data_IF_908097419864
#
_entry.id   IF_908097419864
#
_cell.length_a   1.000
_cell.length_b   1.000
_cell.length_c   1.000
_cell.angle_alpha   90.00
_cell.angle_beta   90.00
_cell.angle_gamma   90.00
#
_symmetry.space_group_name_H-M   'P 1'
#
loop_
_entity.id
_entity.type
_entity.pdbx_description
1 polymer ?
#
# COMPACT_ATOMS: atom_id res chain seq x y z
N UNK A 1 -19.51 -7.72 37.27
CA UNK A 1 -20.69 -7.08 36.67
C UNK A 1 -20.05 -6.36 35.23
N UNK A 2 -19.60 -7.37 34.58
CA UNK A 2 -19.20 -6.76 32.60
C UNK A 2 -20.35 -5.78 32.55
N UNK A 3 -19.76 -4.20 32.45
CA UNK A 3 -20.90 -3.65 31.76
C UNK A 3 -20.82 -4.15 30.12
N UNK A 4 -21.95 -4.53 29.40
CA UNK A 4 -21.96 -4.60 27.85
C UNK A 4 -21.74 -3.35 27.28
N UNK A 5 -20.84 -3.56 26.55
CA UNK A 5 -21.27 -2.70 25.40
C UNK A 5 -20.04 -1.14 25.24
N UNK A 6 -18.83 -1.29 25.11
CA UNK A 6 -18.26 -0.21 25.07
C UNK A 6 -17.01 -1.19 24.16
N UNK A 7 -17.85 -0.58 22.80
CA UNK A 7 -16.71 -0.94 21.42
C UNK A 7 -15.17 -0.10 22.02
N UNK A 8 -13.97 -0.70 22.02
CA UNK A 8 -12.84 -0.03 21.78
C UNK A 8 -12.38 0.79 20.95
N UNK A 9 -11.93 1.44 20.56
CA UNK A 9 -11.35 2.22 19.13
C UNK A 9 -11.03 1.31 17.90
N UNK A 10 -10.21 0.23 18.38
CA UNK A 10 -9.88 -0.46 17.69
C UNK A 10 -10.84 -1.45 17.09
N UNK A 11 -12.06 -1.68 17.79
CA UNK A 11 -13.39 -2.45 17.44
C UNK A 11 -14.21 -1.95 16.57
N UNK A 12 -14.55 -0.27 17.10
CA UNK A 12 -15.13 0.64 15.78
C UNK A 12 -14.67 1.33 14.61
N UNK A 13 -13.08 0.99 14.76
CA UNK A 13 -12.52 1.05 13.17
C UNK A 13 -12.58 -0.55 12.62
N UNK A 14 -12.32 -1.47 13.24
CA UNK A 14 -12.69 -2.65 12.73
C UNK A 14 -14.02 -3.01 12.30
N UNK A 15 -15.50 -2.56 12.99
CA UNK A 15 -16.78 -2.86 12.60
C UNK A 15 -16.77 -1.75 11.33
N UNK A 16 -16.48 -0.64 11.51
CA UNK A 16 -16.71 0.39 10.08
C UNK A 16 -15.75 -0.32 8.82
N UNK A 17 -15.10 -0.50 9.01
CA UNK A 17 -13.93 -1.24 7.56
C UNK A 17 -14.70 -2.44 7.31
N UNK A 18 -15.68 -3.55 7.95
CA UNK A 18 -15.67 -4.39 7.86
C UNK A 18 -17.03 -4.45 7.18
N UNK A 19 -17.74 -3.36 7.48
CA UNK A 19 -19.44 -2.74 7.03
C UNK A 19 -18.57 -2.33 5.44
N UNK A 20 -17.78 -1.11 5.18
CA UNK A 20 -17.49 -0.57 3.80
C UNK A 20 -16.75 -1.88 2.80
N UNK A 21 -16.53 -3.14 3.52
CA UNK A 21 -16.41 -4.27 2.65
C UNK A 21 -17.71 -5.26 2.07
N UNK A 22 -18.38 -5.18 3.20
CA UNK A 22 -19.65 -5.57 2.54
C UNK A 22 -20.19 -5.29 1.97
N UNK A 23 -20.67 -3.67 1.89
CA UNK A 23 -21.19 -2.99 1.39
C UNK A 23 -20.54 -3.06 -0.30
N UNK A 24 -19.68 -2.85 -0.55
CA UNK A 24 -18.50 -3.41 -1.78
C UNK A 24 -19.49 -4.79 -2.32
N UNK A 25 -18.97 -5.37 -1.72
CA UNK A 25 -19.47 -7.10 -2.21
C UNK A 25 -20.61 -7.25 -2.49
N UNK A 26 -21.68 -6.13 -1.30
CA UNK A 26 -23.34 -6.51 -2.22
C UNK A 26 -23.10 -5.48 -3.27
N UNK A 27 -22.81 -4.49 -3.81
CA UNK A 27 -23.36 -3.52 -4.37
C UNK A 27 -22.44 -3.68 -5.91
N UNK A 28 -21.26 -4.36 -5.95
CA UNK A 28 -20.45 -4.32 -6.74
C UNK A 28 -20.34 -5.63 -7.12
N UNK A 29 -20.20 -6.03 -8.92
CA UNK A 29 -20.19 -7.22 -9.72
C UNK A 29 -18.74 -7.80 -9.71
N UNK A 30 -17.83 -7.21 -9.74
CA UNK A 30 -16.60 -7.55 -9.74
C UNK A 30 -15.42 -6.84 -9.21
N UNK A 31 -15.77 -7.05 -7.92
CA UNK A 31 -14.60 -6.22 -6.98
C UNK A 31 -12.96 -6.71 -6.99
N UNK A 32 -11.99 -6.22 -6.89
CA UNK A 32 -10.96 -6.50 -6.82
C UNK A 32 -10.37 -5.65 -4.99
N UNK A 33 -9.32 -6.69 -4.62
CA UNK A 33 -8.41 -5.96 -3.46
C UNK A 33 -7.07 -5.59 -3.66
N UNK A 34 -6.46 -4.00 -3.86
CA UNK A 34 -5.19 -4.12 -4.29
C UNK A 34 -4.39 -4.35 -2.94
N UNK A 35 -3.62 -5.28 -3.47
CA UNK A 35 -2.14 -6.22 -2.37
C UNK A 35 -1.01 -5.74 -2.92
N UNK A 36 -0.72 -4.59 -1.99
CA UNK A 36 1.04 -3.81 -2.32
C UNK A 36 1.58 -4.47 -1.17
N UNK A 37 1.23 -5.78 -0.35
CA UNK A 37 2.18 -6.71 0.41
C UNK A 37 2.64 -5.70 1.65
N UNK A 38 2.15 -4.71 1.30
CA UNK A 38 2.53 -3.50 3.04
C UNK A 38 1.73 -4.20 4.14
N UNK A 39 2.06 -3.70 5.11
CA UNK A 39 1.24 -3.49 6.64
C UNK A 39 -0.30 -3.47 6.21
N UNK A 40 -0.84 -2.05 5.46
CA UNK A 40 -2.18 -1.48 5.62
C UNK A 40 -2.57 -2.67 4.48
N UNK A 41 -2.25 -3.01 3.35
CA UNK A 41 -2.91 -4.08 2.94
C UNK A 41 -3.16 -5.39 3.47
N UNK A 42 -1.96 -5.79 4.69
CA UNK A 42 -2.23 -7.60 5.16
C UNK A 42 -3.43 -7.19 6.28
N UNK A 43 -3.57 -5.85 6.99
CA UNK A 43 -4.46 -5.27 7.91
C UNK A 43 -5.85 -5.02 7.46
N UNK A 44 -6.02 -4.52 5.48
CA UNK A 44 -7.20 -5.24 4.94
C UNK A 44 -7.18 -6.26 4.51
N UNK A 45 -6.67 -7.16 4.54
CA UNK A 45 -6.80 -8.43 3.89
C UNK A 45 -7.51 -9.43 4.92
N UNK A 46 -6.52 -9.04 6.34
CA UNK A 46 -7.37 -9.73 7.19
C UNK A 46 -8.40 -9.15 7.91
N UNK A 47 -8.95 -8.39 7.75
CA UNK A 47 -10.60 -7.36 7.78
C UNK A 47 -11.27 -7.97 6.95
N UNK A 48 -11.11 -8.10 5.45
CA UNK A 48 -11.20 -9.10 4.34
C UNK A 48 -11.66 -10.16 4.83
N UNK A 49 -10.99 -11.26 5.43
CA UNK A 49 -11.14 -12.68 6.26
C UNK A 49 -12.49 -12.21 7.32
N UNK A 50 -12.54 -11.59 8.20
CA UNK A 50 -13.48 -11.72 9.09
C UNK A 50 -14.47 -11.11 8.79
N UNK A 51 -14.67 -9.92 7.62
CA UNK A 51 -16.09 -9.48 7.04
C UNK A 51 -16.89 -10.91 6.74
N UNK A 52 -16.22 -11.50 5.47
CA UNK A 52 -16.59 -13.11 5.17
C UNK A 52 -16.27 -14.18 5.93
N UNK A 53 -16.00 -14.20 6.75
CA UNK A 53 -15.90 -15.36 7.70
C UNK A 53 -17.67 -16.16 8.30
N UNK A 54 -17.86 -17.29 7.64
CA UNK A 54 -16.58 -18.35 7.52
C UNK A 54 -16.67 -18.91 6.00
N UNK A 55 -17.08 -18.08 5.02
CA UNK A 55 -16.82 -17.66 3.87
C UNK A 55 -15.15 -17.54 3.29
N UNK A 56 -15.04 -17.69 2.20
CA UNK A 56 -13.58 -17.26 1.29
C UNK A 56 -13.94 -15.62 1.21
N UNK A 57 -12.61 -15.07 1.04
CA UNK A 57 -12.83 -13.37 0.90
C UNK A 57 -13.34 -13.38 -0.89
N UNK A 58 -14.66 -12.74 -1.28
CA UNK A 58 -14.90 -12.93 -2.23
C UNK A 58 -14.26 -11.59 -3.18
N UNK A 59 -13.20 -11.18 -2.44
CA UNK A 59 -12.19 -9.83 -3.88
C UNK A 59 -11.23 -10.85 -4.53
N UNK A 60 -10.65 -10.73 -5.77
CA UNK A 60 -9.82 -10.98 -6.27
C UNK A 60 -8.28 -9.99 -5.85
N UNK A 61 -7.51 -10.66 -5.28
CA UNK A 61 -6.11 -9.79 -4.83
C UNK A 61 -5.84 -8.99 -6.42
N UNK A 62 -5.07 -8.21 -6.34
CA UNK A 62 -4.99 -7.27 -7.30
C UNK A 62 -2.98 -6.56 -6.70
N UNK A 63 -2.18 -6.97 -7.40
CA UNK A 63 -1.17 -6.95 -7.08
C UNK A 63 -0.01 -6.48 -8.53
N UNK A 64 0.33 -5.00 -8.70
CA UNK A 64 1.22 -4.51 -9.83
C UNK A 64 2.57 -4.91 -9.13
N UNK A 65 2.95 -5.75 -10.29
CA UNK A 65 4.99 -6.14 -10.36
C UNK A 65 5.41 -5.28 -11.42
N UNK A 66 6.55 -4.30 -10.52
CA UNK A 66 7.29 -3.64 -10.93
C UNK A 66 8.59 -4.27 -11.37
N UNK A 67 8.54 -5.29 -11.11
CA UNK A 67 10.08 -6.26 -10.84
C UNK A 67 11.18 -5.86 -10.22
N UNK A 68 11.24 -4.66 -9.75
CA UNK A 68 12.01 -4.27 -8.66
C UNK A 68 11.46 -3.89 -7.10
N UNK A 69 10.39 -4.34 -6.49
CA UNK A 69 9.89 -5.05 -4.99
C UNK A 69 11.29 -5.50 -4.54
N UNK A 70 11.06 -5.60 -3.55
CA UNK A 70 11.76 -6.56 -2.62
C UNK A 70 11.69 -8.09 -3.15
N UNK A 71 12.22 -9.09 -2.99
CA UNK A 71 11.80 -10.66 -3.27
C UNK A 71 11.71 -10.58 -2.34
N UNK A 72 12.23 -10.59 -1.08
CA UNK A 72 10.86 -10.67 0.50
C UNK A 72 9.40 -10.80 0.42
N UNK A 73 9.42 -9.56 -0.16
CA UNK A 73 7.56 -9.14 -0.37
C UNK A 73 6.89 -10.16 -1.23
N UNK A 74 7.36 -10.29 -2.16
CA UNK A 74 7.18 -11.44 -3.36
C UNK A 74 6.96 -12.62 -2.75
N UNK A 75 8.21 -13.42 -1.46
CA UNK A 75 7.73 -14.67 -1.29
C UNK A 75 6.98 -14.54 0.05
N UNK A 76 6.78 -13.79 0.61
CA UNK A 76 5.63 -13.12 1.47
C UNK A 76 4.37 -13.48 0.91
N UNK A 77 4.12 -12.51 0.13
CA UNK A 77 2.10 -12.87 -0.91
C UNK A 77 2.74 -14.10 -1.24
N UNK A 78 2.95 -14.72 -1.80
CA UNK A 78 3.32 -16.32 -2.88
C UNK A 78 2.56 -17.23 -1.47
N UNK A 79 3.61 -17.31 -0.26
CA UNK A 79 3.16 -18.26 0.79
C UNK A 79 1.93 -17.97 1.59
N UNK A 80 1.75 -16.20 1.56
CA UNK A 80 0.27 -16.12 2.40
C UNK A 80 -0.96 -16.50 1.11
N UNK A 81 -1.08 -16.23 0.17
CA UNK A 81 -2.15 -16.72 -0.80
C UNK A 81 -2.53 -18.19 -0.62
N UNK A 82 -0.89 -19.02 -0.88
CA UNK A 82 -1.02 -20.60 -0.64
C UNK A 82 -1.61 -21.11 0.45
N UNK A 83 -1.57 -20.18 1.67
CA UNK A 83 -1.55 -20.83 2.63
C UNK A 83 -3.43 -20.51 3.29
N UNK A 84 -3.89 -19.35 2.27
CA UNK A 84 -4.78 -18.99 2.74
C UNK A 84 -6.00 -19.20 1.15
N UNK A 85 -5.71 -19.91 0.83
CA UNK A 85 -6.43 -20.71 -0.47
C UNK A 85 -7.18 -19.00 -1.70
N UNK A 86 -6.37 -17.83 -1.54
CA UNK A 86 -6.35 -17.12 -2.23
C UNK A 86 -6.97 -16.65 -3.17
N UNK A 87 -7.33 -15.67 -4.29
CA UNK A 87 -7.59 -15.28 -5.76
C UNK A 87 -6.23 -14.11 -5.78
N UNK A 88 -5.30 -14.80 -6.96
CA UNK A 88 -4.19 -13.76 -6.61
C UNK A 88 -4.33 -13.26 -8.42
N UNK A 89 -4.45 -11.64 -8.55
CA UNK A 89 -3.90 -11.29 -10.03
C UNK A 89 -3.09 -10.53 -10.05
N UNK A 90 -1.45 -11.06 -10.99
CA UNK A 90 -0.40 -10.21 -10.91
C UNK A 90 -0.22 -9.83 -12.20
N UNK A 91 0.14 -7.62 -12.00
CA UNK A 91 0.44 -7.52 -13.64
C UNK A 91 1.39 -6.56 -13.64
N UNK A 92 2.15 -7.53 -14.94
CA UNK A 92 3.02 -6.64 -15.01
C UNK A 92 2.75 -5.57 -16.23
N UNK A 93 3.56 -4.00 -16.74
CA UNK A 93 3.54 -3.81 -18.09
C UNK A 93 4.23 -4.43 -18.57
N UNK A 94 4.36 -4.97 -19.46
CA UNK A 94 5.39 -5.97 -20.17
C UNK A 94 6.17 -4.81 -21.66
N UNK A 95 4.56 -4.01 -22.01
CA UNK A 95 5.62 -2.88 -22.94
C UNK A 95 6.39 -1.92 -22.29
N UNK A 96 6.59 -1.35 -21.35
CA UNK A 96 7.43 -0.36 -20.52
C UNK A 96 8.75 -1.44 -19.88
N UNK A 97 8.24 -2.94 -19.95
CA UNK A 97 9.49 -3.37 -19.15
C UNK A 97 10.27 -4.10 -20.99
N UNK A 98 9.72 -3.85 -22.01
CA UNK A 98 10.24 -4.09 -23.05
C UNK A 98 11.20 -2.89 -23.57
N UNK A 99 10.48 -1.87 -23.60
CA UNK A 99 11.24 -0.34 -23.23
C UNK A 99 12.13 -0.07 -22.58
N UNK A 100 12.62 -1.05 -21.70
CA UNK A 100 13.60 -0.59 -20.50
C UNK A 100 13.74 -0.13 -19.72
N UNK A 101 11.80 0.05 -19.39
CA UNK A 101 11.51 1.22 -18.75
C UNK A 101 12.21 0.67 -16.51
N UNK A 102 12.90 1.28 -15.75
CA UNK A 102 13.01 1.13 -14.69
C UNK A 102 13.82 2.17 -13.89
N UNK A 103 13.94 1.96 -12.45
CA UNK A 103 13.74 2.57 -11.52
C UNK A 103 14.54 3.64 -11.24
N UNK A 104 16.10 3.38 -12.52
CA UNK A 104 16.88 4.14 -11.63
C UNK A 104 17.58 5.29 -12.89
N UNK A 105 17.25 4.50 -14.35
CA UNK A 105 17.97 5.62 -15.80
C UNK A 105 16.62 6.43 -16.90
N UNK A 106 15.40 5.70 -15.94
CA UNK A 106 14.03 5.80 -16.76
C UNK A 106 13.64 7.32 -15.85
N UNK A 107 14.38 7.55 -14.53
CA UNK A 107 14.27 8.51 -13.85
C UNK A 107 12.74 8.48 -13.30
N UNK A 108 12.36 8.92 -11.56
CA UNK A 108 11.20 8.67 -10.90
C UNK A 108 9.43 8.92 -11.34
N UNK A 109 9.88 9.85 -12.61
CA UNK A 109 8.15 10.30 -13.20
C UNK A 109 7.97 9.20 -14.27
N UNK A 110 8.92 8.90 -15.39
CA UNK A 110 9.02 8.12 -16.00
C UNK A 110 8.06 6.43 -15.34
N UNK A 111 9.46 6.32 -14.42
CA UNK A 111 9.56 4.62 -14.06
C UNK A 111 7.42 4.45 -12.97
N UNK A 112 7.31 5.73 -12.32
CA UNK A 112 6.07 5.67 -11.71
C UNK A 112 4.73 5.36 -12.69
N UNK A 113 5.15 6.48 -13.61
CA UNK A 113 3.98 6.59 -14.45
C UNK A 113 3.84 4.74 -15.14
N UNK A 114 4.25 4.58 -15.51
CA UNK A 114 4.22 3.07 -16.86
C UNK A 114 4.28 1.97 -16.04
N UNK A 115 5.38 2.02 -14.84
CA UNK A 115 5.02 0.42 -14.34
C UNK A 115 3.74 0.61 -12.97
N UNK A 116 3.75 1.47 -12.41
CA UNK A 116 2.76 1.75 -11.37
C UNK A 116 1.50 2.46 -12.24
N UNK A 117 0.90 3.34 -12.70
CA UNK A 117 -0.12 3.97 -13.10
C UNK A 117 -0.56 3.68 -14.05
N UNK A 118 -0.22 3.16 -15.00
CA UNK A 118 -0.58 2.91 -16.33
C UNK A 118 -0.76 0.83 -16.45
N UNK A 119 0.33 0.60 -15.68
CA UNK A 119 0.21 -0.67 -15.14
C UNK A 119 -1.00 -1.41 -14.63
N UNK A 120 -1.81 -0.33 -13.51
CA UNK A 120 -2.89 -0.46 -12.42
C UNK A 120 -4.02 -0.29 -13.34
N UNK A 121 -3.89 0.74 -14.55
CA UNK A 121 -5.22 1.15 -15.90
C UNK A 121 -5.25 -0.33 -16.57
N UNK A 122 -4.21 -0.80 -17.00
CA UNK A 122 -4.75 -1.78 -17.77
C UNK A 122 -4.96 -3.09 -17.25
N UNK A 123 -4.48 -3.46 -15.57
CA UNK A 123 -4.98 -4.63 -14.99
C UNK A 123 -6.48 -4.57 -14.74
N UNK A 124 -7.20 -3.05 -14.70
CA UNK A 124 -7.94 -2.43 -14.04
C UNK A 124 -8.90 -3.26 -15.44
N UNK A 125 -8.60 -2.56 -16.25
CA UNK A 125 -9.71 -2.78 -17.83
C UNK A 125 -9.53 -4.50 -18.02
N UNK A 126 -8.54 -4.92 -18.23
CA UNK A 126 -8.47 -6.33 -18.81
C UNK A 126 -9.21 -7.40 -17.52
N UNK A 127 -9.37 -7.39 -16.31
CA UNK A 127 -10.04 -8.10 -15.47
C UNK A 127 -11.29 -6.96 -15.18
N UNK A 128 -11.65 -6.18 -15.60
CA UNK A 128 -13.19 -5.42 -15.46
C UNK A 128 -13.45 -5.32 -14.35
N UNK A 129 -12.32 -4.94 -13.54
CA UNK A 129 -13.05 -4.31 -12.08
C UNK A 129 -13.57 -3.03 -12.19
N UNK A 130 -15.01 -3.62 -11.47
CA UNK A 130 -15.85 -2.30 -11.57
C UNK A 130 -15.56 -1.55 -9.64
N UNK A 131 -15.17 -2.30 -8.80
CA UNK A 131 -14.98 -1.45 -7.49
C UNK A 131 -13.29 -2.35 -7.25
N UNK A 132 -12.62 -1.10 -6.46
CA UNK A 132 -11.06 -1.70 -5.97
C UNK A 132 -10.78 -1.26 -4.63
N UNK A 133 -10.84 -2.21 -3.30
CA UNK A 133 -10.12 -1.82 -2.14
C UNK A 133 -8.58 -1.32 -2.39
N UNK A 134 -8.92 -0.57 -1.55
CA UNK A 134 -7.10 0.19 -1.76
C UNK A 134 -6.82 0.34 -0.29
N UNK A 135 -5.60 0.36 0.65
CA UNK A 135 -5.38 0.35 1.66
C UNK A 135 -4.71 2.00 2.33
N UNK A 136 -5.01 2.99 1.53
CA UNK A 136 -4.88 4.49 1.80
C UNK A 136 -5.95 4.76 2.96
N UNK A 137 -4.77 5.55 4.08
CA UNK A 137 -5.31 6.17 4.51
C UNK A 137 -5.05 7.79 4.73
N UNK A 138 -5.73 8.46 5.18
CA UNK A 138 -6.45 10.27 5.46
C UNK A 138 -4.94 10.57 6.21
N UNK A 139 -3.60 10.27 6.95
CA UNK A 139 -3.49 10.54 8.04
C UNK A 139 -1.64 10.40 7.03
N UNK A 140 -1.94 9.50 6.42
CA UNK A 140 -1.17 9.29 5.64
C UNK A 140 0.04 10.32 5.00
N UNK A 141 -0.83 11.58 4.24
CA UNK A 141 -0.58 12.29 3.75
C UNK A 141 -1.03 13.43 3.20
N UNK A 142 -1.16 15.16 3.25
CA UNK A 142 -2.27 15.87 3.04
C UNK A 142 -3.06 15.95 2.05
N UNK A 143 -2.88 15.80 0.93
CA UNK A 143 -3.74 15.49 0.05
C UNK A 143 -4.75 14.32 -0.19
N UNK A 144 -4.78 13.26 0.25
CA UNK A 144 -6.22 12.53 1.20
C UNK A 144 -6.42 12.71 1.81
N UNK A 145 -6.05 13.65 2.98
CA UNK A 145 -7.20 14.34 4.58
C UNK A 145 -8.68 14.58 3.59
N UNK A 146 -8.88 15.01 2.74
CA UNK A 146 -9.99 15.30 2.03
C UNK A 146 -10.40 13.82 0.88
N UNK A 147 -10.25 12.86 0.97
CA UNK A 147 -10.42 12.07 0.71
C UNK A 147 -11.56 11.17 0.97
N UNK A 148 -12.66 10.66 -0.05
CA UNK A 148 -13.63 10.05 0.35
C UNK A 148 -14.10 8.82 0.74
N UNK A 149 -14.46 7.92 1.20
CA UNK A 149 -14.07 6.40 0.77
C UNK A 149 -14.74 5.65 -0.06
N UNK A 150 -15.37 6.02 -0.44
CA UNK A 150 -15.85 5.81 -2.13
C UNK A 150 -16.05 6.94 -3.15
N UNK A 151 -14.81 6.69 -3.98
CA UNK A 151 -13.97 7.19 -4.59
C UNK A 151 -14.48 7.56 -6.35
N UNK A 152 -15.05 7.76 -6.79
CA UNK A 152 -15.71 7.64 -8.01
C UNK A 152 -14.70 8.36 -9.28
N UNK A 153 -14.64 7.10 -10.30
CA UNK A 153 -13.79 6.88 -11.14
C UNK A 153 -14.92 7.06 -12.68
N UNK A 154 -13.87 7.96 -13.46
CA UNK A 154 -14.53 8.33 -15.18
C UNK A 154 -14.03 6.88 -15.96
N UNK A 155 -14.46 6.39 -16.88
CA UNK A 155 -14.15 5.33 -18.18
C UNK A 155 -12.67 5.84 -18.02
N UNK A 156 -11.97 6.69 -17.73
CA UNK A 156 -10.80 6.93 -17.93
C UNK A 156 -9.73 6.46 -16.82
N UNK A 157 -9.96 6.00 -16.01
CA UNK A 157 -9.80 5.93 -14.17
C UNK A 157 -9.50 7.23 -13.91
N UNK A 158 -9.93 8.38 -14.10
CA UNK A 158 -9.91 9.48 -14.18
C UNK A 158 -10.83 9.90 -12.84
N UNK A 159 -10.08 11.03 -11.78
CA UNK A 159 -11.13 11.36 -10.70
C UNK A 159 -11.80 12.90 -10.74
N UNK A 160 -12.86 13.10 -10.66
CA UNK A 160 -13.75 14.57 -11.20
C UNK A 160 -14.34 15.00 -9.83
N UNK A 161 -13.89 15.85 -8.67
CA UNK A 161 -14.19 16.25 -7.78
C UNK A 161 -16.02 16.65 -7.51
N UNK A 162 -16.39 17.19 -9.28
CA UNK A 162 -17.72 17.37 -9.38
C UNK A 162 -18.61 16.30 -8.95
N UNK A 163 -17.40 14.88 -9.54
CA UNK A 163 -18.69 13.51 -9.65
C UNK A 163 -18.70 12.90 -8.28
N UNK A 164 -18.07 13.81 -7.22
CA UNK A 164 -17.84 12.80 -5.70
C UNK A 164 -19.34 13.15 -5.33
N UNK A 165 -19.57 12.04 -4.48
CA UNK A 165 -20.78 11.99 -3.73
C UNK A 165 -20.29 12.35 -1.82
N UNK A 166 -22.04 13.08 -1.59
CA UNK A 166 -21.57 13.04 -0.01
C UNK A 166 -21.44 11.55 0.66
N UNK A 167 -21.03 11.68 1.64
CA UNK A 167 -21.14 10.38 2.60
C UNK A 167 -21.68 10.53 3.90
N UNK A 168 -22.98 10.49 4.61
CA UNK A 168 -23.44 11.01 5.40
C UNK A 168 -23.61 10.13 6.38
N UNK A 169 -23.32 9.37 7.87
CA UNK A 169 -22.49 8.64 8.76
C UNK A 169 -22.00 7.61 7.73
N UNK A 170 -22.54 6.41 7.88
CA UNK A 170 -22.24 5.32 7.05
C UNK A 170 -23.05 5.21 6.30
N UNK A 171 -23.55 6.21 5.37
CA UNK A 171 -24.58 5.53 4.22
C UNK A 171 -23.69 6.40 2.86
N UNK A 172 -23.79 5.34 2.07
CA UNK A 172 -22.73 5.26 0.65
C UNK A 172 -23.46 5.42 -0.25
N UNK A 173 -23.92 6.17 -1.72
CA UNK A 173 -24.44 6.10 -2.85
C UNK A 173 -23.33 5.18 -3.53
N UNK A 174 -23.47 4.06 -3.86
CA UNK A 174 -22.54 3.20 -4.62
C UNK A 174 -23.16 2.67 -6.07
N UNK A 175 -24.10 3.56 -6.73
CA UNK A 175 -24.69 3.07 -7.96
C UNK A 175 -23.28 4.03 -9.01
N UNK A 176 -23.06 2.82 -10.07
CA UNK A 176 -22.25 3.56 -10.69
C UNK A 176 -22.94 3.95 -12.77
N UNK A 177 -22.58 4.58 -12.58
CA UNK A 177 -22.97 5.30 -14.58
C UNK A 177 -22.17 4.31 -15.22
N UNK A 178 -22.35 4.41 -16.37
CA UNK A 178 -21.52 3.36 -17.30
C UNK A 178 -20.35 3.14 -17.82
N UNK A 179 -19.74 2.13 -17.59
CA UNK A 179 -18.07 2.61 -17.70
C UNK A 179 -17.27 2.81 -16.28
N UNK A 180 -18.16 3.66 -15.44
CA UNK A 180 -17.56 4.15 -14.03
C UNK A 180 -17.17 2.72 -13.60
N UNK A 181 -15.84 3.47 -12.49
CA UNK A 181 -15.60 1.97 -11.38
C UNK A 181 -15.11 3.22 -10.32
N UNK A 182 -15.37 2.49 -9.01
CA UNK A 182 -14.88 3.25 -7.89
C UNK A 182 -13.58 2.54 -7.29
N UNK A 183 -12.96 3.41 -6.55
CA UNK A 183 -11.64 2.73 -5.54
C UNK A 183 -12.34 3.63 -4.32
N UNK A 184 -12.45 2.05 -3.06
CA UNK A 184 -12.90 2.07 -1.73
C UNK A 184 -11.54 1.94 -0.82
N UNK A 185 -11.90 2.88 0.04
CA UNK A 185 -11.07 2.85 1.30
C UNK A 185 -11.27 2.36 2.82
N UNK A 186 -11.27 1.09 2.93
CA UNK A 186 -11.57 1.26 4.29
C UNK A 186 -10.71 1.43 5.41
N UNK A 187 -9.51 1.69 5.11
CA UNK A 187 -8.89 1.83 6.16
C UNK A 187 -8.91 3.58 6.26
N UNK A 188 -9.61 4.29 5.94
CA UNK A 188 -9.34 5.82 5.38
C UNK A 188 -9.23 6.48 7.14
N UNK A 189 -9.90 6.15 7.91
CA UNK A 189 -10.21 6.31 9.50
C UNK A 189 -9.30 6.06 10.64
N UNK A 190 -8.03 5.04 10.11
CA UNK A 190 -7.08 4.74 10.76
C UNK A 190 -6.13 5.38 10.59
N UNK A 191 -5.57 5.43 11.55
CA UNK A 191 -3.53 5.94 11.84
C UNK A 191 -2.49 4.65 11.73
N UNK A 192 -1.07 5.15 11.36
CA UNK A 192 -0.64 4.60 11.07
C UNK A 192 -0.13 3.26 12.26
N UNK A 193 -0.41 4.35 13.39
CA UNK A 193 -0.35 3.85 14.87
C UNK A 193 -1.95 2.95 15.46
N UNK A 194 -2.56 2.68 14.61
CA UNK A 194 -3.57 1.99 15.18
C UNK A 194 -3.81 0.68 14.18
N UNK A 195 -3.22 1.19 13.00
CA UNK A 195 -2.50 -0.50 12.02
C UNK A 195 -1.56 -1.10 12.70
N UNK A 196 -0.24 -0.66 13.28
CA UNK A 196 0.43 -1.41 14.22
C UNK A 196 0.34 -1.85 15.58
N UNK A 197 -1.19 -1.40 16.30
CA UNK A 197 -1.48 -2.05 17.36
C UNK A 197 -2.43 -2.96 17.06
N UNK A 198 -3.29 -2.67 16.02
CA UNK A 198 -4.14 -4.16 15.25
C UNK A 198 -3.02 -4.83 14.84
N UNK A 199 -2.16 -5.13 14.38
CA UNK A 199 -1.33 -6.35 13.42
C UNK A 199 -0.71 -6.53 15.21
N UNK A 200 -0.31 -5.90 16.35
CA UNK A 200 0.03 -6.67 17.53
C UNK A 200 -1.49 -7.25 18.15
N UNK A 201 -2.47 -6.91 18.45
CA UNK A 201 -3.37 -7.03 18.94
C UNK A 201 -3.81 -8.42 18.06
N UNK A 202 -4.20 -8.63 17.31
CA UNK A 202 -4.73 -9.75 16.15
C UNK A 202 -3.43 -10.95 15.51
N UNK A 203 -2.11 -10.93 15.67
CA UNK A 203 -1.08 -11.05 15.31
C UNK A 203 -0.63 -11.46 14.19
N UNK A 204 -0.96 -10.48 13.15
CA UNK A 204 -1.19 -10.62 11.95
C UNK A 204 0.75 -10.54 11.69
N UNK A 205 0.54 -11.63 11.04
CA UNK A 205 2.50 -11.51 10.08
C UNK A 205 2.48 -10.69 9.11
N UNK A 206 3.29 -9.91 9.41
CA UNK A 206 4.17 -8.72 8.33
C UNK A 206 5.47 -9.65 7.74
N UNK A 207 5.62 -8.47 6.71
CA UNK A 207 6.96 -8.93 5.83
C UNK A 207 8.37 -8.50 6.75
N UNK A 208 9.26 -9.26 7.02
CA UNK A 208 9.88 -9.04 8.28
C UNK A 208 10.99 -7.86 7.64
N UNK A 209 11.01 -7.15 6.66
CA UNK A 209 11.46 -6.15 6.15
C UNK A 209 11.06 -5.46 7.22
N UNK A 210 9.32 -4.92 7.78
CA UNK A 210 9.62 -4.15 8.57
C UNK A 210 9.80 -4.12 10.60
N UNK A 211 10.61 -5.38 9.94
CA UNK A 211 11.41 -5.59 10.99
C UNK A 211 12.69 -5.47 11.50
N UNK A 212 13.59 -4.53 12.23
CA UNK A 212 14.95 -4.39 12.65
C UNK A 212 16.27 -6.02 12.23
N UNK A 213 16.81 -6.06 11.18
CA UNK A 213 17.87 -6.99 11.16
C UNK A 213 19.03 -6.41 10.15
N UNK A 214 19.91 -7.25 10.25
CA UNK A 214 21.50 -6.52 9.88
C UNK A 214 20.95 -6.52 8.20
N UNK A 215 21.30 -5.94 7.39
CA UNK A 215 21.04 -5.47 6.18
C UNK A 215 22.18 -4.94 5.25
N UNK A 216 22.78 -5.43 4.28
CA UNK A 216 23.48 -4.81 3.67
C UNK A 216 23.37 -3.83 3.16
N UNK A 217 23.71 -2.64 3.41
CA UNK A 217 22.73 -0.74 3.07
C UNK A 217 23.61 0.08 2.18
N UNK A 218 23.53 1.41 1.49
CA UNK A 218 24.00 1.97 1.59
C UNK A 218 23.90 3.53 1.59
N UNK A 219 24.37 4.36 2.03
CA UNK A 219 24.07 5.98 1.81
C UNK A 219 23.66 6.25 0.65
N UNK A 220 22.46 7.05 0.72
CA UNK A 220 22.00 7.41 -1.01
C UNK A 220 22.79 9.29 -0.78
N UNK A 221 23.34 9.21 -2.05
CA UNK A 221 24.49 10.66 -2.33
C UNK A 221 23.61 11.54 -2.19
N UNK A 222 22.55 11.77 -2.58
CA UNK A 222 21.77 12.87 -2.97
C UNK A 222 20.66 13.36 -1.62
N UNK A 223 20.32 12.33 -0.99
CA UNK A 223 18.92 12.24 -0.58
C UNK A 223 19.59 11.97 0.95
N UNK A 224 20.97 11.22 1.66
CA UNK A 224 21.12 10.87 2.57
C UNK A 224 20.72 9.89 2.99
N UNK A 225 19.40 9.42 2.68
CA UNK A 225 18.63 8.17 3.04
C UNK A 225 19.66 6.61 2.85
N UNK A 226 19.20 5.98 4.14
CA UNK A 226 20.18 4.64 4.04
C UNK A 226 18.76 3.55 2.58
N UNK A 227 19.84 3.07 1.57
CA UNK A 227 18.81 2.37 0.99
C UNK A 227 19.47 0.73 1.42
N UNK A 228 18.46 -0.57 0.93
CA UNK A 228 18.97 -1.39 1.08
C UNK A 228 19.00 -2.40 -0.25
N UNK A 229 19.70 -3.31 -0.11
CA UNK A 229 20.34 -4.08 -1.71
C UNK A 229 19.62 -5.43 -1.19
N UNK A 230 18.53 -5.33 -2.26
CA UNK A 230 17.79 -6.87 -2.19
C UNK A 230 18.35 -8.02 -3.07
N UNK A 231 19.44 -6.85 -4.12
CA UNK A 231 19.89 -8.03 -4.79
C UNK A 231 21.43 -7.19 -5.49
N UNK A 232 21.78 -7.75 -6.61
CA UNK A 232 23.24 -6.85 -7.06
C UNK A 232 22.99 -6.02 -8.27
N UNK A 233 21.34 -6.21 -8.70
CA UNK A 233 21.04 -5.31 -10.07
C UNK A 233 21.52 -3.85 -9.56
N UNK A 234 21.54 -3.43 -8.34
CA UNK A 234 22.23 -2.10 -8.06
C UNK A 234 23.22 -1.70 -8.26
N UNK A 235 24.06 -2.26 -7.95
CA UNK A 235 26.09 -2.15 -7.61
C UNK A 235 26.50 -1.54 -9.07
N UNK A 236 26.18 -1.49 -10.37
CA UNK A 236 26.54 -0.91 -10.78
C UNK A 236 26.04 0.74 -11.44
N UNK A 237 24.96 1.10 -10.67
CA UNK A 237 24.10 2.33 -10.93
C UNK A 237 24.65 2.96 -9.22
N UNK A 238 25.39 2.62 -8.22
CA UNK A 238 26.15 2.77 -7.42
C UNK A 238 27.08 3.85 -7.63
N UNK A 239 27.32 5.19 -7.37
CA UNK A 239 28.76 6.33 -7.34
C UNK A 239 29.94 5.52 -6.26
N UNK A 240 31.13 5.84 -7.16
CA UNK A 240 32.18 6.08 -5.90
C UNK A 240 32.11 5.69 -4.22
N UNK A 241 31.20 6.82 -4.11
CA UNK A 241 31.82 7.35 -2.66
C UNK A 241 29.99 6.43 -1.88
N UNK A 242 29.26 6.10 -3.22
CA UNK A 242 28.15 5.21 -2.28
C UNK A 242 28.38 4.02 -2.55
N UNK A 243 29.72 3.22 -2.85
CA UNK A 243 29.71 1.99 -3.26
C UNK A 243 30.49 2.01 -2.07
N UNK A 244 31.86 3.11 -1.78
CA UNK A 244 32.39 3.01 -0.72
C UNK A 244 31.85 3.45 1.23
N UNK A 245 29.92 3.60 1.01
CA UNK A 245 29.28 3.56 2.24
C UNK A 245 28.64 2.52 2.46
N UNK A 246 28.91 1.45 1.47
CA UNK A 246 28.31 -0.16 1.64
C UNK A 246 28.80 -0.75 3.04
N UNK A 247 27.55 -1.10 4.11
CA UNK A 247 28.04 -1.74 4.79
C UNK A 247 26.31 -2.68 5.39
N UNK A 248 26.71 -3.90 6.17
CA UNK A 248 25.79 -3.86 6.78
C UNK A 248 25.02 -3.30 8.45
N UNK A 249 24.00 -2.49 8.37
CA UNK A 249 23.28 -1.62 9.64
C UNK A 249 22.31 -2.85 9.76
N UNK A 250 21.43 -2.10 11.12
CA UNK A 250 20.34 -2.61 11.42
C UNK A 250 19.57 -1.61 11.29
N UNK A 251 18.48 -2.47 10.35
CA UNK A 251 17.46 -1.46 9.72
C UNK A 251 15.81 -2.42 9.40
N UNK A 252 15.52 -1.21 9.24
CA UNK A 252 13.87 -1.71 9.19
C UNK A 252 13.11 -0.82 8.07
N UNK A 253 12.24 -1.34 7.58
CA UNK A 253 11.77 -0.15 6.67
C UNK A 253 9.87 0.51 7.25
N UNK A 254 9.50 1.79 7.36
CA UNK A 254 8.39 1.93 7.80
C UNK A 254 7.21 2.41 6.42
N UNK A 255 7.80 2.35 5.08
CA UNK A 255 6.96 1.82 4.85
C UNK A 255 7.47 1.01 3.38
N UNK A 256 6.72 0.25 2.26
CA UNK A 256 7.60 -0.31 1.69
C UNK A 256 7.43 -0.46 0.06
N UNK A 257 7.60 -1.01 -0.95
CA UNK A 257 7.71 -0.69 -2.34
C UNK A 257 8.84 -1.25 -3.19
N UNK A 258 9.07 -0.36 -4.11
CA UNK A 258 10.74 -0.80 -4.89
C UNK A 258 11.87 -0.83 -3.95
N UNK A 259 12.46 -1.34 -3.86
CA UNK A 259 13.50 -1.20 -2.96
C UNK A 259 14.84 -0.34 -3.15
N UNK A 260 15.19 0.20 -4.47
CA UNK A 260 15.55 1.32 -4.89
C UNK A 260 15.26 2.74 -4.58
N UNK A 261 14.07 2.48 -4.37
CA UNK A 261 13.00 3.91 -3.74
C UNK A 261 12.62 4.19 -2.27
N UNK A 262 13.22 3.01 -1.52
CA UNK A 262 12.46 2.72 -0.12
C UNK A 262 13.57 3.18 0.86
N UNK A 263 13.63 4.00 1.87
CA UNK A 263 14.45 4.33 2.57
C UNK A 263 14.09 3.17 3.80
N UNK A 264 15.27 3.02 4.76
CA UNK A 264 15.38 2.65 5.69
C UNK A 264 15.84 3.44 6.96
N UNK A 265 15.40 2.94 7.96
CA UNK A 265 15.65 4.05 9.04
C UNK A 265 16.49 2.75 10.21
N UNK A 266 17.62 3.17 10.02
CA UNK A 266 18.60 2.16 11.96
C UNK A 266 17.71 1.92 13.05
N UNK A 267 17.20 0.90 13.55
CA UNK A 267 16.41 0.71 14.68
C UNK A 267 16.99 -0.95 14.92
N UNK A 268 16.08 -1.03 16.33
CA UNK A 268 16.79 -2.31 17.23
C UNK A 268 15.23 -2.83 17.05
N UNK A 269 14.21 -2.35 16.56
CA UNK A 269 12.92 -2.79 16.41
C UNK A 269 12.48 -4.15 15.85
N UNK A 270 12.78 -5.19 16.21
CA UNK A 270 12.80 -6.92 15.41
C UNK A 270 11.44 -7.53 15.85
N UNK A 271 10.83 -6.71 16.61
CA UNK A 271 9.56 -7.47 17.05
C UNK A 271 8.65 -6.73 16.68
N UNK A 272 7.35 -6.66 16.46
CA UNK A 272 6.21 -5.81 16.11
C UNK A 272 5.53 -5.17 17.81
N UNK A 273 5.90 -5.80 18.67
CA UNK A 273 6.14 -4.77 20.17
C UNK A 273 7.04 -3.65 19.93
N UNK A 274 8.34 -3.86 19.50
CA UNK A 274 9.54 -3.07 19.64
C UNK A 274 9.06 -2.22 18.84
N UNK A 275 8.40 -2.35 17.72
CA UNK A 275 8.31 -1.35 16.66
C UNK A 275 6.82 -0.13 17.41
N UNK A 276 5.84 -0.85 17.77
CA UNK A 276 4.78 -0.15 18.71
C UNK A 276 5.38 1.09 19.83
N UNK A 277 6.43 0.21 20.58
CA UNK A 277 7.50 0.72 21.54
C UNK A 277 8.16 1.73 20.67
N UNK A 278 8.91 2.13 19.32
CA UNK A 278 9.56 2.66 19.33
C UNK A 278 9.02 3.84 18.63
N UNK A 279 7.23 3.73 17.99
CA UNK A 279 6.65 5.01 17.79
C UNK A 279 5.87 5.42 18.69
N UNK A 280 5.73 5.15 19.79
CA UNK A 280 5.23 5.82 20.86
C UNK A 280 6.67 6.69 21.31
N UNK A 281 8.02 6.48 21.11
CA UNK A 281 8.93 7.21 21.38
C UNK A 281 8.89 8.68 20.11
N UNK A 282 8.70 7.84 19.06
CA UNK A 282 9.14 9.02 17.80
C UNK A 282 7.95 10.09 17.27
N UNK A 283 8.67 10.94 16.94
CA UNK A 283 7.82 12.32 16.15
C UNK A 283 7.89 12.47 14.77
N UNK A 284 8.32 11.36 13.93
CA UNK A 284 8.76 11.53 12.52
C UNK A 284 7.36 10.60 12.02
N UNK A 285 7.01 11.53 10.98
CA UNK A 285 6.47 11.03 9.79
C UNK A 285 6.74 9.46 8.98
N UNK A 286 5.48 8.15 8.95
CA UNK A 286 5.91 7.32 8.07
C UNK A 286 6.71 7.60 6.56
N UNK A 287 6.28 8.29 6.00
CA UNK A 287 6.60 8.62 4.46
C UNK A 287 7.96 9.73 4.23
N UNK A 288 8.41 10.13 5.85
CA UNK A 288 9.80 10.50 5.30
C UNK A 288 11.02 9.88 4.43
N UNK A 289 11.10 8.60 4.92
CA UNK A 289 11.55 7.63 4.18
C UNK A 289 11.51 7.83 2.43
N UNK A 290 10.50 8.14 2.12
CA UNK A 290 10.67 7.86 0.70
C UNK A 290 10.65 8.95 -0.34
N UNK A 291 11.30 8.47 -1.05
CA UNK A 291 12.33 9.68 -2.11
C UNK A 291 11.24 9.88 -2.90
N UNK A 292 9.33 9.29 -3.66
CA UNK A 292 8.98 9.22 -4.69
C UNK A 292 8.44 10.36 -3.93
N UNK A 293 8.31 10.80 -2.64
CA UNK A 293 7.30 12.36 -1.92
C UNK A 293 8.51 13.67 -2.45
N UNK A 294 9.65 13.27 -2.39
CA UNK A 294 10.64 14.49 -2.16
C UNK A 294 10.40 15.18 -3.68
N UNK A 295 10.70 14.46 -4.51
CA UNK A 295 10.67 14.80 -6.02
C UNK A 295 9.67 15.55 -6.59
N UNK A 296 8.25 15.94 -5.99
CA UNK A 296 7.10 16.42 -6.49
C UNK A 296 6.04 16.97 -5.90
N UNK A 297 6.46 17.86 -5.04
CA UNK A 297 5.18 18.63 -4.50
C UNK A 297 4.30 19.39 -5.30
N UNK A 298 3.00 18.41 -4.86
CA UNK A 298 2.39 18.90 -5.45
C UNK A 298 1.64 18.18 -6.65
N UNK A 299 2.75 16.92 -6.75
CA UNK A 299 2.17 15.88 -7.66
C UNK A 299 0.97 14.44 -7.25
N UNK A 300 0.90 14.57 -6.15
CA UNK A 300 -0.05 13.57 -5.52
C UNK A 300 -1.81 13.94 -5.96
N UNK A 301 -2.37 14.74 -6.23
CA UNK A 301 -3.57 15.53 -6.35
C UNK A 301 -3.48 15.28 -8.04
N UNK A 302 -2.32 15.13 -8.82
CA UNK A 302 -2.58 14.93 -10.53
C UNK A 302 -2.10 13.73 -10.47
N UNK A 303 -1.22 12.77 -9.98
CA UNK A 303 -1.69 11.25 -9.90
C UNK A 303 -2.55 10.76 -9.92
N UNK A 304 -3.88 11.36 -8.32
CA UNK A 304 -5.14 11.04 -8.32
C UNK A 304 -6.15 11.49 -9.53
N UNK A 305 -5.94 12.84 -9.87
CA UNK A 305 -7.11 12.46 -11.39
C UNK A 305 -6.18 12.01 -12.50
N UNK A 306 -5.10 11.18 -12.71
CA UNK A 306 -4.66 10.55 -13.25
C UNK A 306 -4.85 9.08 -13.23
N UNK A 307 -5.28 8.66 -12.12
CA UNK A 307 -5.53 7.23 -11.72
C UNK A 307 -4.94 6.63 -11.00
N UNK A 308 -3.87 7.21 -10.88
CA UNK A 308 -2.82 6.22 -9.81
C UNK A 308 -3.22 5.89 -8.30
N UNK A 309 -4.67 6.60 -7.99
CA UNK A 309 -5.11 6.22 -6.56
C UNK A 309 -6.72 5.17 -6.95
#
# INVERSE_FOLDING_TARGET
MDVPGHLSHLDQLEAEAIFIMREVAACYDNPCLFYSIGKDSTVMLHLARKAFWPGTVPFTLLHIDTTWEFAEMGRFRDRLVDRLGLKLAVWINEQALREGVHPIESGSVRYNDQMKTQALKQALDHYQFDAALGGARRDEEASRSKERIFSVRNQNHQWDPKRQRPEPWNLFNTSLGPGESVRVFPLSNWTEFDIWLYILREQIEVVPLYLARSRLSWIDEDSGQILALDDDRMLPYLSSWERDSLRERNIRFRTLGCYPQTGAVESDADTVSSVVQEMLASRTSEREGRLLDKDQTGSMEKKKREGYF
#
